data_IF_267929058363
#
_entry.id   IF_267929058363
#
_cell.length_a   1.000
_cell.length_b   1.000
_cell.length_c   1.000
_cell.angle_alpha   90.00
_cell.angle_beta   90.00
_cell.angle_gamma   90.00
#
_symmetry.space_group_name_H-M   'P 1'
#
loop_
_entity.id
_entity.type
_entity.pdbx_description
1 polymer ?
#
# COMPACT_ATOMS: atom_id res chain seq x y z
N UNK A 1 40.33 -55.48 54.79
CA UNK A 1 40.85 -55.26 53.31
C UNK A 1 40.25 -55.59 52.30
N UNK A 2 39.63 -54.71 51.64
CA UNK A 2 39.01 -54.74 50.32
C UNK A 2 37.52 -54.54 50.42
N UNK A 3 36.67 -53.93 49.44
CA UNK A 3 36.56 -54.20 48.52
C UNK A 3 34.82 -53.37 48.67
N UNK A 4 34.46 -52.64 47.57
CA UNK A 4 33.28 -52.54 46.97
C UNK A 4 32.18 -51.17 47.31
N UNK A 5 33.41 -49.38 46.78
CA UNK A 5 32.93 -48.73 46.93
C UNK A 5 33.66 -47.43 45.81
N UNK A 6 33.20 -47.96 44.53
CA UNK A 6 33.72 -46.72 43.41
C UNK A 6 33.46 -47.09 42.42
N UNK A 7 32.52 -46.32 41.18
CA UNK A 7 32.28 -46.25 39.91
C UNK A 7 30.78 -46.63 39.75
N UNK A 8 29.49 -45.65 40.66
CA UNK A 8 29.07 -45.22 39.96
C UNK A 8 29.38 -43.44 39.24
N UNK A 9 29.92 -43.47 38.15
CA UNK A 9 30.15 -42.39 37.45
C UNK A 9 29.05 -41.67 36.44
N UNK A 10 28.35 -40.91 37.50
CA UNK A 10 27.70 -39.95 36.80
C UNK A 10 27.64 -39.89 35.29
N UNK A 11 27.44 -40.13 34.45
CA UNK A 11 26.93 -39.82 33.07
C UNK A 11 25.41 -38.98 33.17
N UNK A 12 25.75 -37.69 33.52
CA UNK A 12 25.12 -36.97 33.10
C UNK A 12 25.26 -35.90 31.80
N UNK A 13 25.07 -36.96 31.08
CA UNK A 13 24.68 -36.59 29.80
C UNK A 13 23.81 -35.06 29.89
N UNK A 14 24.61 -34.00 29.47
CA UNK A 14 23.80 -32.40 29.05
C UNK A 14 23.33 -32.92 27.85
N UNK A 15 22.04 -33.63 27.67
CA UNK A 15 21.02 -33.43 27.08
C UNK A 15 20.69 -31.81 27.13
N UNK A 16 21.55 -30.76 26.31
CA UNK A 16 21.29 -29.28 25.86
C UNK A 16 19.86 -29.90 25.27
N UNK A 17 18.76 -29.68 25.95
CA UNK A 17 17.90 -29.67 24.84
C UNK A 17 17.63 -28.43 24.13
N UNK A 18 18.31 -28.67 22.72
CA UNK A 18 17.42 -27.80 21.78
C UNK A 18 15.91 -28.02 21.72
N UNK A 19 15.33 -26.78 22.72
CA UNK A 19 14.30 -27.01 22.52
C UNK A 19 14.45 -26.62 20.79
N UNK A 20 13.47 -27.51 20.07
CA UNK A 20 13.21 -27.61 18.67
C UNK A 20 12.29 -26.03 18.41
N UNK A 21 12.72 -25.59 17.87
CA UNK A 21 12.19 -24.35 17.44
C UNK A 21 11.32 -24.76 16.29
N UNK A 22 9.79 -24.42 17.19
CA UNK A 22 8.75 -24.62 16.49
C UNK A 22 8.76 -23.95 14.76
N UNK A 23 8.40 -24.25 13.96
CA UNK A 23 8.46 -23.71 12.39
C UNK A 23 6.68 -24.24 11.84
N UNK A 24 5.89 -23.71 12.29
CA UNK A 24 4.62 -24.09 11.66
C UNK A 24 4.00 -24.29 9.99
N UNK A 25 4.82 -22.67 9.57
CA UNK A 25 4.42 -22.77 8.39
C UNK A 25 5.49 -23.30 7.34
N UNK A 26 6.46 -23.86 8.11
CA UNK A 26 7.83 -24.88 6.98
C UNK A 26 8.35 -23.83 6.54
N UNK A 27 8.46 -22.43 6.82
CA UNK A 27 9.47 -21.63 5.60
C UNK A 27 10.78 -21.99 6.13
N UNK A 28 11.19 -22.33 7.31
CA UNK A 28 12.73 -22.28 7.70
C UNK A 28 13.16 -21.50 8.69
N UNK A 29 11.86 -20.28 9.02
CA UNK A 29 11.97 -19.62 10.37
C UNK A 29 11.20 -19.86 11.55
N UNK A 30 11.84 -19.97 12.65
CA UNK A 30 10.70 -20.49 13.75
C UNK A 30 9.85 -19.54 14.14
N UNK A 31 8.83 -19.47 14.68
CA UNK A 31 7.44 -19.02 14.95
C UNK A 31 8.14 -18.19 16.17
N UNK A 32 8.82 -17.98 16.80
CA UNK A 32 9.36 -17.27 18.04
C UNK A 32 10.04 -15.93 16.92
N UNK A 33 11.23 -16.55 16.29
CA UNK A 33 12.09 -15.59 15.33
C UNK A 33 10.72 -14.37 14.59
N UNK A 34 9.99 -15.45 13.57
CA UNK A 34 8.79 -14.33 12.76
C UNK A 34 8.26 -13.72 14.00
N UNK A 35 7.87 -14.01 14.64
CA UNK A 35 7.03 -12.83 15.79
C UNK A 35 7.68 -11.96 16.57
N UNK A 36 8.86 -11.73 16.41
CA UNK A 36 10.09 -11.40 16.94
C UNK A 36 9.99 -10.56 16.40
N UNK A 37 10.68 -10.34 15.40
CA UNK A 37 10.51 -9.84 13.89
C UNK A 37 9.58 -8.52 13.50
N UNK A 38 8.24 -9.19 13.49
CA UNK A 38 7.40 -8.76 13.45
C UNK A 38 6.96 -8.05 14.13
N UNK A 39 6.66 -8.38 15.47
CA UNK A 39 6.60 -7.23 16.48
C UNK A 39 7.63 -6.09 16.41
N UNK A 40 9.06 -6.52 16.57
CA UNK A 40 10.29 -5.28 16.78
C UNK A 40 9.65 -4.28 15.03
N UNK A 41 9.81 -4.66 13.90
CA UNK A 41 9.34 -3.75 13.07
C UNK A 41 8.13 -3.71 12.79
N UNK A 42 6.94 -3.72 13.69
CA UNK A 42 5.57 -3.21 13.34
C UNK A 42 5.85 -1.38 13.05
N UNK A 43 5.06 -1.05 12.17
CA UNK A 43 4.97 -0.16 11.44
C UNK A 43 4.26 0.53 12.39
N UNK A 44 4.19 2.23 12.83
CA UNK A 44 3.32 3.17 13.41
C UNK A 44 2.29 3.57 12.28
N UNK A 45 1.28 3.79 12.18
CA UNK A 45 0.07 3.89 11.67
C UNK A 45 0.01 5.32 11.54
N UNK A 46 -0.48 6.59 10.74
CA UNK A 46 -0.67 7.47 11.02
C UNK A 46 -2.13 7.81 10.17
N UNK A 47 -3.22 7.59 10.72
CA UNK A 47 -4.58 7.41 9.73
C UNK A 47 -5.51 8.55 10.10
N UNK A 48 -5.86 9.59 8.83
CA UNK A 48 -7.11 10.88 8.73
C UNK A 48 -7.88 10.51 10.17
N UNK A 49 -7.92 11.21 10.72
CA UNK A 49 -9.45 11.30 11.86
C UNK A 49 -10.55 11.05 10.77
N UNK A 50 -10.63 11.49 9.71
CA UNK A 50 -11.53 11.77 8.76
C UNK A 50 -12.01 10.27 8.27
N UNK A 51 -11.26 9.78 8.06
CA UNK A 51 -11.58 7.87 7.72
C UNK A 51 -13.11 7.56 7.76
N UNK A 52 -13.68 6.81 6.90
CA UNK A 52 -14.69 6.18 7.22
C UNK A 52 -15.12 5.32 8.14
N UNK A 53 -13.75 4.57 7.64
CA UNK A 53 -13.22 2.82 8.25
C UNK A 53 -12.52 2.64 9.50
N UNK A 54 -12.10 3.71 9.90
CA UNK A 54 -11.25 5.26 11.32
C UNK A 54 -10.51 4.01 11.53
N UNK A 55 -9.88 2.77 11.67
CA UNK A 55 -8.87 2.23 11.82
C UNK A 55 -8.96 0.41 11.05
N UNK A 56 -8.12 -0.14 10.72
CA UNK A 56 -7.70 -1.45 10.18
C UNK A 56 -8.46 -2.40 11.64
N UNK A 57 -8.96 -3.16 9.93
CA UNK A 57 -10.21 -4.11 11.22
C UNK A 57 -9.55 -4.85 11.50
N UNK A 58 -9.60 -6.18 12.93
CA UNK A 58 -9.70 -7.19 13.14
C UNK A 58 -10.50 -8.09 11.87
N UNK A 59 -9.89 -9.60 11.78
CA UNK A 59 -10.54 -10.43 11.17
C UNK A 59 -10.91 -11.84 12.45
N UNK A 60 -12.36 -12.09 11.90
CA UNK A 60 -12.47 -13.55 13.02
C UNK A 60 -11.63 -14.68 12.46
N UNK A 61 -10.62 -15.18 13.64
CA UNK A 61 -9.69 -16.58 13.27
C UNK A 61 -10.88 -17.97 12.95
N UNK A 62 -10.50 -18.81 12.18
CA UNK A 62 -11.01 -19.75 11.59
C UNK A 62 -12.48 -19.65 10.78
N UNK A 63 -12.74 -18.62 10.18
CA UNK A 63 -13.58 -18.03 9.73
C UNK A 63 -13.15 -18.17 7.88
N UNK A 64 -13.69 -18.50 6.62
CA UNK A 64 -12.64 -18.66 5.34
C UNK A 64 -13.39 -17.66 4.78
N UNK A 65 -14.22 -17.11 5.24
CA UNK A 65 -15.42 -15.50 4.82
C UNK A 65 -14.08 -14.66 5.55
N UNK A 66 -14.06 -13.55 4.71
CA UNK A 66 -13.41 -12.50 5.56
C UNK A 66 -14.47 -11.76 6.47
N UNK A 67 -14.56 -11.70 7.43
CA UNK A 67 -15.43 -11.32 8.77
C UNK A 67 -14.80 -10.44 9.45
N UNK A 68 -14.89 -9.15 9.14
CA UNK A 68 -14.27 -7.85 10.11
C UNK A 68 -15.24 -8.21 11.59
N UNK A 69 -14.26 -8.67 12.66
CA UNK A 69 -14.88 -8.45 13.88
C UNK A 69 -15.08 -7.20 14.77
N UNK A 70 -13.75 -6.12 15.05
CA UNK A 70 -13.41 -4.88 15.63
C UNK A 70 -12.79 -3.97 14.57
N UNK A 71 -12.97 -2.46 14.50
CA UNK A 71 -12.39 -1.45 13.82
C UNK A 71 -11.40 -1.31 14.48
N UNK A 72 -10.49 -1.59 15.49
CA UNK A 72 -8.96 -1.60 16.31
C UNK A 72 -7.57 -1.65 16.54
N UNK A 73 -7.21 -1.54 14.94
CA UNK A 73 -5.61 -0.81 14.58
C UNK A 73 -4.93 -2.32 14.38
N UNK A 74 -5.59 -3.35 14.13
CA UNK A 74 -5.01 -4.90 14.28
C UNK A 74 -4.25 -4.89 12.65
N UNK A 75 -2.83 -4.96 13.31
CA UNK A 75 -1.46 -5.57 11.69
C UNK A 75 -1.87 -7.03 11.98
N UNK A 76 -1.69 -7.25 10.63
CA UNK A 76 -1.11 -8.55 10.14
C UNK A 76 -0.01 -8.88 9.59
N UNK A 77 0.82 -9.45 9.75
CA UNK A 77 2.52 -9.63 9.46
C UNK A 77 2.63 -11.21 8.93
N UNK A 78 3.37 -11.26 8.01
CA UNK A 78 4.25 -11.94 7.36
C UNK A 78 5.78 -11.92 6.87
N UNK A 79 6.44 -12.78 7.76
CA UNK A 79 8.14 -13.32 7.25
C UNK A 79 8.60 -14.22 6.48
N UNK A 80 9.04 -13.67 5.10
CA UNK A 80 9.42 -14.45 4.12
C UNK A 80 10.93 -14.38 4.37
N UNK A 81 11.53 -15.74 3.94
CA UNK A 81 13.14 -16.03 4.04
C UNK A 81 13.39 -15.66 2.48
N UNK A 82 14.50 -14.85 2.14
CA UNK A 82 14.65 -14.36 1.35
C UNK A 82 16.30 -14.19 0.60
N UNK A 83 16.78 -14.67 -0.83
CA UNK A 83 17.94 -14.51 -0.83
C UNK A 83 18.52 -12.90 -2.09
N UNK A 84 19.13 -12.15 -1.19
CA UNK A 84 19.04 -10.84 -1.82
C UNK A 84 20.54 -10.74 -2.29
N UNK A 85 21.01 -10.49 -3.64
CA UNK A 85 22.44 -10.83 -3.85
C UNK A 85 23.59 -11.66 -3.14
N UNK A 86 23.34 -12.99 -2.79
CA UNK A 86 23.76 -13.83 -2.27
C UNK A 86 24.10 -13.67 -0.72
N UNK A 87 23.17 -12.74 -0.23
CA UNK A 87 23.00 -12.87 1.26
C UNK A 87 21.41 -13.18 1.87
N UNK A 88 21.74 -14.08 2.79
CA UNK A 88 20.20 -13.93 3.71
C UNK A 88 19.61 -12.87 3.74
N UNK A 89 18.30 -12.82 3.70
CA UNK A 89 17.19 -11.79 4.30
C UNK A 89 15.99 -12.45 4.58
N UNK A 90 15.70 -11.35 4.93
CA UNK A 90 14.02 -12.00 5.32
C UNK A 90 13.17 -10.41 5.24
N UNK A 91 12.22 -10.83 4.07
CA UNK A 91 10.46 -9.74 3.91
C UNK A 91 9.79 -9.77 4.92
N UNK A 92 9.92 -8.76 5.87
CA UNK A 92 8.57 -8.56 5.98
C UNK A 92 7.39 -7.78 5.79
N UNK A 93 6.00 -8.46 5.72
CA UNK A 93 4.81 -7.32 4.97
C UNK A 93 4.15 -7.36 6.06
N UNK A 94 3.60 -6.25 6.29
CA UNK A 94 2.68 -5.75 6.84
C UNK A 94 1.39 -5.30 6.42
N UNK A 95 0.33 -6.01 6.42
CA UNK A 95 -1.00 -5.80 5.91
C UNK A 95 -1.92 -5.20 7.32
N UNK A 96 -2.29 -3.88 6.85
CA UNK A 96 -3.87 -3.31 7.55
C UNK A 96 -4.90 -3.45 6.35
N UNK A 97 -5.85 -4.51 7.24
CA UNK A 97 -7.05 -5.04 6.63
C UNK A 97 -7.80 -4.23 6.89
N UNK A 98 -9.19 -2.93 5.69
CA UNK A 98 -10.07 -2.36 6.42
C UNK A 98 -11.51 -3.10 5.47
N UNK A 99 -12.56 -2.52 6.96
CA UNK A 99 -13.85 -3.20 6.14
C UNK A 99 -14.57 -2.99 5.26
N UNK A 100 -13.85 -1.56 4.84
CA UNK A 100 -14.32 -0.67 3.44
C UNK A 100 -13.66 0.64 2.86
N UNK A 101 -13.33 0.28 1.89
CA UNK A 101 -12.54 1.61 1.04
C UNK A 101 -14.03 2.49 0.83
N UNK A 102 -13.89 3.58 1.33
CA UNK A 102 -14.98 5.01 1.01
C UNK A 102 -14.26 6.33 0.16
N UNK A 103 -13.12 5.85 -0.74
CA UNK A 103 -12.82 6.49 -1.84
C UNK A 103 -13.86 6.81 -2.92
N UNK A 104 -13.91 7.43 -3.70
CA UNK A 104 -14.83 7.80 -5.12
C UNK A 104 -15.58 6.34 -5.58
N UNK A 105 -14.77 4.79 -5.40
CA UNK A 105 -15.17 4.05 -6.53
C UNK A 105 -15.01 2.87 -4.78
N UNK A 106 -15.22 3.41 -3.89
CA UNK A 106 -15.03 2.35 -2.17
C UNK A 106 -15.77 1.15 -2.86
N UNK A 107 -15.13 0.20 -1.92
CA UNK A 107 -15.89 -1.21 -2.01
C UNK A 107 -15.84 -1.50 -0.78
N UNK A 108 -16.62 -2.68 -0.03
CA UNK A 108 -16.44 -3.43 0.85
C UNK A 108 -14.92 -4.22 1.07
N UNK A 109 -14.30 -4.50 2.56
CA UNK A 109 -12.80 -5.29 1.99
C UNK A 109 -12.13 -4.62 1.23
N UNK A 110 -10.69 -4.38 2.03
CA UNK A 110 -10.02 -3.62 1.47
C UNK A 110 -8.55 -3.72 2.07
N UNK A 111 -7.20 -4.23 1.33
CA UNK A 111 -6.18 -4.95 1.68
C UNK A 111 -4.86 -3.93 1.03
N UNK A 112 -4.34 -3.45 2.56
CA UNK A 112 -3.12 -2.43 1.95
C UNK A 112 -2.07 -2.71 2.81
N UNK A 113 -0.69 -2.69 1.71
CA UNK A 113 0.69 -2.91 2.89
C UNK A 113 1.23 -2.36 2.86
N UNK A 114 2.35 -2.47 3.23
CA UNK A 114 4.11 -2.04 4.06
C UNK A 114 5.20 -3.15 3.55
N UNK A 115 6.08 -2.87 3.61
CA UNK A 115 7.16 -4.09 3.52
C UNK A 115 8.30 -3.78 4.29
N UNK A 116 9.36 -3.99 4.70
CA UNK A 116 10.22 -3.90 5.38
C UNK A 116 11.42 -5.55 4.71
N UNK A 117 12.76 -4.72 4.07
CA UNK A 117 13.87 -5.65 3.74
C UNK A 117 14.65 -5.73 4.59
N UNK A 118 15.32 -7.05 5.43
CA UNK A 118 15.77 -7.18 6.79
C UNK A 118 16.85 -7.93 5.82
N UNK A 119 17.82 -7.49 6.48
CA UNK A 119 19.42 -8.24 6.52
C UNK A 119 20.42 -8.30 8.07
N UNK A 120 21.00 -9.24 7.68
CA UNK A 120 21.54 -10.12 9.35
C UNK A 120 22.94 -8.80 9.58
N UNK A 121 22.59 -9.01 10.48
CA UNK A 121 24.20 -7.97 11.11
C UNK A 121 24.93 -9.23 11.64
N UNK A 122 26.05 -10.04 11.50
CA UNK A 122 26.92 -10.75 12.02
C UNK A 122 26.55 -12.16 11.73
N UNK A 123 26.81 -12.83 12.21
CA UNK A 123 26.49 -14.42 12.18
C UNK A 123 25.45 -15.18 12.99
N UNK A 124 24.60 -14.34 14.31
CA UNK A 124 23.51 -15.16 15.16
C UNK A 124 22.39 -14.77 14.01
N UNK A 125 21.98 -15.47 13.56
CA UNK A 125 20.71 -15.11 12.66
C UNK A 125 19.62 -15.42 13.52
N UNK A 126 19.03 -16.33 14.90
CA UNK A 126 18.28 -16.79 15.30
C UNK A 126 17.85 -15.35 16.41
N UNK A 127 18.71 -14.44 16.27
CA UNK A 127 18.55 -12.67 17.70
C UNK A 127 17.62 -11.74 16.76
N UNK A 128 16.56 -11.80 17.30
CA UNK A 128 15.91 -10.42 16.32
C UNK A 128 16.26 -9.25 16.22
N UNK A 129 17.76 -9.23 17.23
CA UNK A 129 18.22 -7.96 17.61
C UNK A 129 19.02 -7.72 16.37
N UNK A 130 19.90 -8.61 15.83
CA UNK A 130 20.79 -9.07 14.85
C UNK A 130 20.59 -8.68 13.66
N UNK A 131 18.83 -8.37 13.08
CA UNK A 131 18.15 -8.06 11.87
C UNK A 131 18.14 -7.02 11.81
N UNK A 132 18.42 -5.92 10.92
CA UNK A 132 17.87 -4.63 10.66
C UNK A 132 17.27 -3.94 9.57
N UNK A 133 16.54 -3.68 9.42
CA UNK A 133 15.63 -2.96 7.76
C UNK A 133 16.62 -2.85 7.16
N UNK A 134 17.15 -2.89 5.90
CA UNK A 134 17.90 -1.93 5.19
C UNK A 134 16.86 -0.86 4.11
N UNK A 135 15.58 -1.29 3.69
CA UNK A 135 14.73 -0.45 2.67
C UNK A 135 13.18 -0.99 3.39
N UNK A 136 12.78 0.12 2.97
CA UNK A 136 10.91 0.34 3.08
C UNK A 136 10.12 0.25 1.70
N UNK A 137 9.28 -0.45 1.69
CA UNK A 137 8.01 -0.31 0.58
C UNK A 137 6.85 0.03 1.39
N UNK A 138 6.15 1.06 0.72
CA UNK A 138 4.24 1.41 0.89
C UNK A 138 3.77 1.16 -0.30
N UNK A 139 3.09 0.34 0.14
CA UNK A 139 1.80 0.01 -1.04
C UNK A 139 0.86 1.55 -1.46
N UNK A 140 0.34 2.11 -2.26
CA UNK A 140 -0.48 3.17 -2.74
C UNK A 140 -0.72 3.11 -4.01
N UNK A 141 -2.34 2.53 -4.47
CA UNK A 141 -2.65 2.30 -5.86
C UNK A 141 -2.14 0.99 -6.43
N UNK A 142 -1.54 0.36 -5.40
CA UNK A 142 -0.87 -0.67 -6.23
C UNK A 142 -1.58 -1.68 -7.16
N UNK A 143 -0.38 -2.20 -8.31
CA UNK A 143 -1.32 -2.85 -9.78
C UNK A 143 -2.24 -1.74 -10.37
N UNK A 144 -2.67 -0.84 -10.27
CA UNK A 144 -3.00 0.26 -10.87
C UNK A 144 -2.43 1.12 -12.11
N UNK A 145 -3.41 1.80 -12.71
CA UNK A 145 -2.45 3.03 -13.83
C UNK A 145 -2.04 4.19 -12.60
N UNK A 146 -2.61 4.21 -11.47
CA UNK A 146 -2.23 5.23 -10.50
C UNK A 146 -1.22 5.19 -9.62
N UNK A 147 -0.62 3.66 -9.83
CA UNK A 147 0.69 3.28 -8.85
C UNK A 147 1.25 4.43 -8.00
N UNK A 148 1.26 4.46 -7.21
CA UNK A 148 1.89 5.94 -6.43
C UNK A 148 2.98 5.10 -5.09
N UNK A 149 3.27 4.12 -5.10
CA UNK A 149 4.05 3.04 -4.08
C UNK A 149 5.03 3.81 -4.28
N UNK A 150 5.77 3.49 -2.62
CA UNK A 150 7.20 4.84 -2.47
C UNK A 150 8.11 3.54 -1.51
N UNK A 151 9.46 3.81 -1.89
CA UNK A 151 10.33 2.86 -1.82
C UNK A 151 11.23 4.23 -1.43
N UNK A 152 12.30 2.98 0.25
CA UNK A 152 13.52 4.18 0.62
C UNK A 152 14.37 3.32 1.48
N UNK A 153 15.78 3.89 1.45
CA UNK A 153 16.49 3.15 3.03
C UNK A 153 15.71 3.46 4.22
N UNK A 154 15.71 2.40 4.72
CA UNK A 154 15.53 2.49 6.47
C UNK A 154 15.99 3.39 6.90
N UNK A 155 16.88 4.01 6.59
CA UNK A 155 17.90 5.44 7.27
C UNK A 155 17.27 6.40 6.83
N UNK A 156 16.62 6.80 5.77
CA UNK A 156 15.53 7.75 5.52
C UNK A 156 14.70 8.22 6.52
N UNK A 157 14.21 6.90 7.20
CA UNK A 157 13.30 7.01 7.88
C UNK A 157 13.43 7.10 9.40
N UNK A 158 14.54 6.91 9.80
CA UNK A 158 14.98 6.48 10.72
C UNK A 158 13.73 5.02 11.44
N UNK A 159 14.30 4.47 10.48
CA UNK A 159 13.44 2.94 10.59
C UNK A 159 14.37 1.51 10.79
N UNK A 160 15.80 1.28 10.78
CA UNK A 160 16.80 0.39 11.02
C UNK A 160 16.85 -0.70 11.54
N UNK A 161 15.82 -0.22 13.02
CA UNK A 161 15.65 -1.33 14.57
C UNK A 161 14.49 -1.49 14.76
N UNK A 162 13.29 -0.47 14.11
CA UNK A 162 12.19 -0.35 14.42
C UNK A 162 11.24 -0.22 13.12
N UNK A 163 9.81 -0.42 13.34
CA UNK A 163 8.88 -0.04 12.15
C UNK A 163 8.52 1.63 11.85
N UNK A 164 8.51 1.98 10.50
CA UNK A 164 8.33 2.98 10.03
C UNK A 164 7.08 3.91 10.51
N UNK A 165 7.42 4.77 10.12
CA UNK A 165 5.64 5.90 10.45
C UNK A 165 5.56 6.30 9.18
N UNK A 166 4.46 5.03 9.14
CA UNK A 166 3.27 5.32 7.51
C UNK A 166 2.12 6.33 7.80
N UNK A 167 1.94 6.74 6.34
CA UNK A 167 0.84 7.95 5.89
C UNK A 167 -0.44 7.35 5.73
N UNK A 168 -1.48 6.69 6.32
CA UNK A 168 -2.42 6.15 5.51
C UNK A 168 -3.68 7.47 5.19
N UNK A 169 -3.69 7.49 3.32
CA UNK A 169 -4.79 8.53 3.07
C UNK A 169 -6.26 8.06 3.08
N UNK A 170 -6.89 9.22 3.30
CA UNK A 170 -8.62 8.65 3.67
C UNK A 170 -9.01 8.55 2.50
N UNK A 171 -9.62 7.54 3.41
CA UNK A 171 -10.77 6.64 2.65
C UNK A 171 -10.14 5.63 1.57
N UNK A 172 -9.25 5.81 0.57
CA UNK A 172 -8.53 4.81 -0.17
C UNK A 172 -7.29 3.96 0.75
N UNK A 173 -6.93 4.61 1.66
CA UNK A 173 -6.15 3.48 2.53
C UNK A 173 -4.42 3.19 2.01
N UNK A 174 -4.78 3.89 0.72
CA UNK A 174 -3.36 3.95 0.20
C UNK A 174 -2.02 4.60 1.15
N UNK A 175 -0.76 3.98 0.91
CA UNK A 175 -0.05 3.97 2.15
C UNK A 175 1.28 4.37 1.47
N UNK A 176 1.68 5.49 2.59
CA UNK A 176 3.43 6.41 2.20
C UNK A 176 4.28 6.32 3.05
N UNK A 177 5.16 6.38 2.68
CA UNK A 177 6.17 6.91 4.14
C UNK A 177 6.66 8.46 4.15
N UNK A 178 6.15 9.61 3.62
CA UNK A 178 5.81 10.62 3.84
C UNK A 178 4.72 11.52 3.51
N UNK A 179 4.50 12.06 4.45
CA UNK A 179 3.18 12.67 4.83
C UNK A 179 2.57 13.64 3.48
N UNK A 180 3.66 14.66 3.35
CA UNK A 180 3.46 15.58 1.72
C UNK A 180 3.51 14.86 0.34
N UNK A 181 4.43 13.36 0.11
CA UNK A 181 4.09 12.67 -1.36
C UNK A 181 2.74 11.84 -0.98
N UNK A 182 2.11 11.84 0.31
CA UNK A 182 0.48 11.54 -0.03
C UNK A 182 -0.36 12.25 -0.51
N UNK A 183 -0.41 13.52 0.28
CA UNK A 183 -0.85 14.82 -0.30
C UNK A 183 -0.88 14.67 -1.87
N UNK A 184 0.16 13.97 -2.36
CA UNK A 184 0.46 13.97 -4.26
C UNK A 184 0.59 12.82 -4.67
N UNK A 185 -0.19 11.69 -4.04
CA UNK A 185 -0.50 10.49 -4.66
C UNK A 185 -1.35 10.84 -5.84
N UNK A 186 -2.11 9.42 -6.32
CA UNK A 186 -3.11 9.32 -6.95
C UNK A 186 -4.54 10.41 -7.14
N UNK A 187 -4.67 11.46 -6.96
CA UNK A 187 -6.18 11.83 -7.62
C UNK A 187 -6.76 11.86 -6.09
N UNK A 188 -6.55 12.07 -4.90
CA UNK A 188 -7.45 12.50 -4.11
C UNK A 188 -7.32 11.63 -2.71
N UNK A 189 -5.62 11.65 -2.92
CA UNK A 189 -5.22 11.08 -1.75
C UNK A 189 -4.72 12.31 -0.78
N UNK A 190 -5.39 12.42 0.92
CA UNK A 190 -5.05 13.23 2.03
C UNK A 190 -5.13 12.29 2.89
N UNK A 191 -3.43 12.70 3.72
CA UNK A 191 -3.36 12.76 4.89
C UNK A 191 -3.25 13.93 5.99
N UNK A 192 -4.01 14.48 5.68
CA UNK A 192 -4.21 15.55 6.67
C UNK A 192 -4.67 15.10 8.04
N UNK A 193 -4.66 15.99 9.05
CA UNK A 193 -5.13 15.83 10.45
C UNK A 193 -5.20 14.19 10.81
N UNK A 194 -4.13 13.35 10.64
CA UNK A 194 -4.18 12.21 10.88
C UNK A 194 -3.61 12.10 12.11
N UNK A 195 -3.54 10.93 13.17
CA UNK A 195 -3.44 10.22 14.41
C UNK A 195 -2.47 9.18 14.26
N UNK A 196 -1.66 8.77 15.11
CA UNK A 196 -1.40 7.34 15.64
C UNK A 196 -2.66 6.61 15.82
N UNK A 197 -2.51 5.38 15.07
CA UNK A 197 -3.57 4.44 15.26
C UNK A 197 -3.05 3.68 16.73
N UNK A 198 -4.11 2.67 17.70
CA UNK A 198 -3.15 2.00 18.89
C UNK A 198 -2.31 1.04 18.11
N UNK A 199 -1.51 0.84 18.80
CA UNK A 199 -0.41 -0.52 18.55
C UNK A 199 -0.31 -1.43 19.68
N UNK A 200 -1.29 -2.31 18.76
CA UNK A 200 -1.70 -3.80 18.77
C UNK A 200 -0.58 -5.20 18.98
N UNK A 201 -0.56 -6.11 19.17
CA UNK A 201 0.20 -7.24 18.55
C UNK A 201 0.03 -7.34 17.26
N UNK A 202 0.88 -7.68 16.65
CA UNK A 202 1.19 -7.98 15.11
C UNK A 202 0.22 -9.78 15.29
N UNK A 203 -0.57 -9.97 14.28
CA UNK A 203 -0.71 -11.07 14.29
C UNK A 203 -0.03 -11.99 12.80
N UNK A 204 0.49 -13.09 13.09
CA UNK A 204 1.36 -13.68 12.33
C UNK A 204 0.73 -14.56 11.05
N UNK A 205 0.46 -14.01 9.79
CA UNK A 205 -0.34 -15.12 9.17
C UNK A 205 0.19 -15.75 8.53
N UNK A 206 1.53 -16.40 8.66
CA UNK A 206 2.24 -17.42 7.74
C UNK A 206 2.21 -16.99 6.78
N UNK A 207 2.72 -18.45 6.16
CA UNK A 207 2.90 -18.15 4.46
C UNK A 207 1.63 -19.46 3.77
N UNK A 208 1.38 -18.51 2.42
CA UNK A 208 0.43 -19.41 1.29
C UNK A 208 0.24 -20.72 1.66
N UNK A 209 -0.62 -21.67 2.15
CA UNK A 209 -1.24 -22.68 2.28
C UNK A 209 -0.77 -23.17 3.77
N UNK A 210 -0.17 -23.03 4.53
CA UNK A 210 0.17 -22.76 6.04
C UNK A 210 -0.26 -21.61 7.02
N UNK A 211 -1.82 -21.62 6.93
CA UNK A 211 -2.25 -20.00 7.89
C UNK A 211 -1.83 -20.14 8.86
N UNK A 212 -0.99 -19.55 10.23
CA UNK A 212 -1.51 -19.14 11.51
C UNK A 212 -2.86 -18.29 11.78
N UNK A 213 -2.67 -18.60 12.78
CA UNK A 213 -3.43 -18.13 13.98
C UNK A 213 -4.77 -17.83 13.17
N UNK A 214 -5.51 -18.86 13.14
CA UNK A 214 -6.69 -19.40 11.88
C UNK A 214 -7.08 -18.51 10.88
N UNK A 215 -6.04 -17.88 10.20
CA UNK A 215 -5.90 -16.38 9.40
C UNK A 215 -6.71 -17.25 7.90
N UNK A 216 -7.31 -18.46 7.77
CA UNK A 216 -7.79 -18.96 6.27
C UNK A 216 -8.39 -18.28 5.63
N UNK A 217 -9.15 -17.18 5.74
CA UNK A 217 -9.85 -16.46 5.36
C UNK A 217 -8.76 -15.33 4.43
N UNK A 218 -7.60 -15.53 4.39
CA UNK A 218 -6.07 -14.86 3.57
C UNK A 218 -6.47 -15.22 2.71
N UNK A 219 -7.18 -16.43 1.78
CA UNK A 219 -7.18 -17.51 0.59
C UNK A 219 -8.26 -17.02 0.22
N UNK A 220 -9.44 -15.92 0.82
CA UNK A 220 -11.03 -15.73 0.28
C UNK A 220 -10.63 -14.82 -1.63
N UNK A 221 -11.27 -15.05 -2.29
CA UNK A 221 -11.49 -14.54 -3.77
C UNK A 221 -12.53 -13.33 -3.57
N UNK A 222 -12.50 -12.78 -2.05
CA UNK A 222 -13.87 -11.42 -2.10
C UNK A 222 -12.62 -10.61 -1.88
N UNK A 223 -11.22 -10.82 -1.76
CA UNK A 223 -10.43 -9.31 -2.25
C UNK A 223 -9.15 -9.88 -1.97
N UNK A 224 -7.92 -9.08 -2.50
CA UNK A 224 -6.70 -9.31 -3.60
C UNK A 224 -5.63 -9.49 -2.56
N UNK A 225 -6.17 -10.30 -1.27
CA UNK A 225 -4.50 -10.43 -0.14
C UNK A 225 -4.07 -11.63 -0.14
N UNK A 226 -4.07 -12.71 -1.57
CA UNK A 226 -3.36 -13.81 -1.46
C UNK A 226 -2.26 -13.20 -2.77
N UNK A 227 -2.93 -12.26 -3.64
CA UNK A 227 -1.88 -11.90 -4.42
C UNK A 227 -0.65 -10.88 -4.02
N UNK A 228 -1.39 -10.56 -2.74
CA UNK A 228 0.05 -9.29 -1.97
C UNK A 228 0.88 -10.21 -1.52
N UNK A 229 0.49 -11.39 -0.81
CA UNK A 229 0.89 -12.25 0.18
C UNK A 229 2.08 -13.10 -0.29
N UNK A 230 1.91 -13.22 -1.74
CA UNK A 230 2.28 -14.61 -2.76
C UNK A 230 3.79 -13.84 -3.62
N UNK A 231 3.92 -12.15 -3.22
CA UNK A 231 5.00 -11.41 -3.98
C UNK A 231 6.20 -11.18 -3.19
N UNK A 232 6.68 -10.84 -3.43
CA UNK A 232 7.91 -9.83 -2.78
C UNK A 232 8.08 -8.39 -3.71
N UNK A 233 8.04 -7.19 -2.47
CA UNK A 233 8.10 -6.10 -2.81
C UNK A 233 9.57 -5.23 -3.33
N UNK A 234 10.50 -6.69 -2.94
CA UNK A 234 11.78 -5.86 -3.49
C UNK A 234 12.55 -6.83 -4.12
N UNK A 235 11.55 -6.61 -5.78
CA UNK A 235 11.87 -7.38 -7.19
C UNK A 235 13.64 -6.63 -7.26
N UNK A 236 14.31 -7.44 -8.34
CA UNK A 236 15.72 -6.87 -8.45
C UNK A 236 16.17 -5.58 -9.20
N UNK A 237 14.63 -5.18 -10.10
CA UNK A 237 14.94 -4.03 -10.49
C UNK A 237 14.51 -2.96 -9.33
N UNK A 238 14.18 -3.43 -8.35
CA UNK A 238 13.40 -1.99 -7.60
C UNK A 238 14.24 -2.17 -6.83
N UNK A 239 15.63 -2.84 -6.47
CA UNK A 239 16.76 -3.26 -5.56
C UNK A 239 17.79 -2.41 -6.18
N UNK A 240 18.03 -2.44 -6.96
CA UNK A 240 18.76 -1.74 -7.98
C UNK A 240 18.78 -0.04 -8.23
N UNK A 241 17.38 0.16 -8.55
CA UNK A 241 16.63 1.66 -7.99
C UNK A 241 16.91 2.31 -7.01
N UNK A 242 16.68 1.36 -6.20
CA UNK A 242 17.02 2.22 -4.41
C UNK A 242 18.43 2.24 -4.42
N UNK A 243 18.70 1.47 -4.47
CA UNK A 243 20.67 1.20 -4.59
C UNK A 243 21.40 2.73 -5.64
N UNK A 244 20.62 3.07 -6.47
CA UNK A 244 20.93 4.41 -7.26
C UNK A 244 20.49 5.48 -6.50
N UNK A 245 19.48 5.53 -5.54
CA UNK A 245 19.09 6.64 -5.13
C UNK A 245 19.91 7.18 -3.93
N UNK A 246 19.96 8.63 -3.86
CA UNK A 246 20.66 9.22 -2.91
C UNK A 246 19.92 8.60 -1.16
N UNK A 247 20.87 8.75 -0.38
CA UNK A 247 20.29 8.10 1.28
C UNK A 247 19.44 8.26 1.69
N UNK A 248 18.69 9.92 1.27
CA UNK A 248 17.66 10.40 2.18
C UNK A 248 16.15 10.52 1.11
N UNK A 249 16.33 9.76 0.36
CA UNK A 249 15.35 10.06 -0.78
C UNK A 249 14.42 9.02 -0.56
N UNK A 250 12.91 9.37 -0.35
CA UNK A 250 11.56 8.52 -1.18
C UNK A 250 11.18 8.66 -2.07
N UNK A 251 11.29 7.44 -3.04
CA UNK A 251 10.98 7.73 -4.27
C UNK A 251 9.58 7.06 -5.18
N UNK A 252 9.50 7.17 -5.70
CA UNK A 252 8.21 6.20 -6.30
C UNK A 252 8.48 5.00 -6.90
N UNK A 253 8.21 3.64 -6.39
CA UNK A 253 8.42 2.14 -6.63
C UNK A 253 8.38 1.90 -8.08
N UNK A 254 7.71 2.74 -8.71
CA UNK A 254 7.35 2.93 -10.32
C UNK A 254 6.99 3.70 -11.22
N UNK A 255 8.48 4.45 -11.46
CA UNK A 255 8.25 6.35 -11.96
C UNK A 255 7.99 5.82 -13.16
N UNK A 256 7.68 5.18 -14.24
CA UNK A 256 7.06 5.02 -15.16
C UNK A 256 5.51 5.18 -15.40
N UNK A 257 4.71 4.99 -14.42
CA UNK A 257 3.30 5.43 -14.14
C UNK A 257 2.80 6.75 -13.80
N UNK A 258 4.12 7.61 -13.28
CA UNK A 258 4.16 8.91 -12.98
C UNK A 258 3.34 9.96 -13.96
N UNK A 259 3.54 10.12 -15.30
CA UNK A 259 3.17 10.92 -16.35
C UNK A 259 1.41 10.54 -16.69
N UNK A 260 0.85 9.38 -16.28
CA UNK A 260 -0.68 8.67 -16.22
C UNK A 260 -0.82 9.60 -14.90
N UNK A 261 -0.41 9.20 -13.69
CA UNK A 261 -1.23 10.07 -12.77
C UNK A 261 -1.09 11.56 -12.65
N UNK A 262 -0.51 12.53 -13.31
CA UNK A 262 -0.33 13.69 -13.78
C UNK A 262 -1.79 13.94 -14.61
N UNK A 263 -1.96 13.30 -15.67
CA UNK A 263 -3.26 13.51 -16.52
C UNK A 263 -4.22 12.96 -15.64
N UNK A 264 -4.32 11.97 -14.36
CA UNK A 264 -5.61 11.90 -13.70
C UNK A 264 -5.79 13.09 -12.86
N UNK A 265 -4.69 13.18 -11.91
CA UNK A 265 -4.52 14.32 -11.03
C UNK A 265 -5.05 16.01 -11.84
N UNK A 266 -4.83 16.21 -12.87
CA UNK A 266 -5.34 17.13 -13.72
C UNK A 266 -6.91 17.17 -13.94
N UNK A 267 -6.77 16.07 -14.18
CA UNK A 267 -8.58 15.82 -14.88
C UNK A 267 -9.59 15.85 -13.04
N UNK A 268 -8.70 15.17 -12.29
CA UNK A 268 -9.54 15.39 -11.00
C UNK A 268 -9.52 16.90 -10.35
N UNK A 269 -8.83 17.68 -10.03
CA UNK A 269 -8.59 18.55 -10.21
C UNK A 269 -10.26 20.08 -10.92
N UNK A 270 -10.01 19.95 -12.30
CA UNK A 270 -10.86 19.78 -13.36
C UNK A 270 -12.03 19.86 -12.46
N UNK A 271 -12.44 18.64 -12.53
CA UNK A 271 -13.89 17.88 -11.93
C UNK A 271 -13.89 18.46 -10.38
N UNK A 272 -13.32 18.40 -9.54
CA UNK A 272 -13.25 19.20 -8.13
C UNK A 272 -13.51 20.67 -8.25
N UNK A 273 -12.76 20.95 -9.33
CA UNK A 273 -13.37 22.06 -9.87
C UNK A 273 -14.01 23.26 -10.08
N UNK A 274 -15.01 22.18 -11.06
CA UNK A 274 -16.23 22.15 -11.48
C UNK A 274 -17.32 22.30 -10.50
N UNK A 275 -17.17 20.80 -9.74
CA UNK A 275 -17.84 21.16 -8.85
C UNK A 275 -17.95 21.96 -7.51
N UNK A 276 -16.67 22.60 -7.35
CA UNK A 276 -16.35 23.87 -6.11
C UNK A 276 -15.80 24.69 -6.65
N UNK A 277 -16.40 26.08 -6.99
CA UNK A 277 -15.49 26.96 -7.81
C UNK A 277 -14.73 27.85 -6.55
N UNK A 278 -13.57 27.67 -7.39
CA UNK A 278 -12.29 28.52 -7.51
C UNK A 278 -11.61 28.42 -6.27
N UNK A 279 -10.65 27.18 -6.10
CA UNK A 279 -9.29 26.95 -5.98
C UNK A 279 -8.32 25.91 -6.42
N UNK A 280 -8.28 25.80 -7.85
CA UNK A 280 -6.82 25.16 -8.69
C UNK A 280 -5.56 25.66 -9.19
N UNK A 281 -5.14 26.88 -7.85
CA UNK A 281 -3.74 27.41 -8.67
C UNK A 281 -2.26 27.07 -7.86
N UNK A 282 -2.95 26.33 -6.96
CA UNK A 282 -1.59 25.69 -6.07
C UNK A 282 -0.97 24.40 -6.06
N UNK A 283 -1.94 23.66 -6.66
CA UNK A 283 -1.11 22.49 -7.03
C UNK A 283 -0.38 22.05 -7.77
N UNK A 284 -0.51 23.11 -8.84
CA UNK A 284 0.84 22.97 -9.81
C UNK A 284 2.33 23.77 -9.73
N UNK A 285 2.35 24.21 -8.80
CA UNK A 285 3.65 24.66 -8.05
C UNK A 285 4.78 23.45 -7.41
N UNK A 286 3.95 22.83 -6.31
CA UNK A 286 4.78 22.25 -5.03
C UNK A 286 5.35 20.94 -6.28
N UNK A 287 4.90 20.32 -7.42
CA UNK A 287 5.55 19.19 -8.58
C UNK A 287 6.75 20.07 -8.89
N UNK A 288 6.96 21.35 -9.75
CA UNK A 288 8.08 22.26 -10.46
C UNK A 288 9.06 22.53 -9.83
N UNK A 289 10.16 21.56 -9.34
CA UNK A 289 11.44 21.88 -9.61
C UNK A 289 12.27 21.83 -10.44
N UNK A 290 12.79 23.20 -10.60
CA UNK A 290 13.58 23.83 -11.61
C UNK A 290 14.01 23.62 -13.12
N UNK A 291 13.24 22.91 -13.79
CA UNK A 291 12.96 22.62 -15.32
C UNK A 291 11.70 23.04 -15.78
N UNK A 292 10.83 23.53 -15.58
CA UNK A 292 9.51 23.01 -15.77
C UNK A 292 8.63 24.80 -16.53
N UNK A 293 9.86 25.49 -16.42
CA UNK A 293 8.89 26.97 -17.20
C UNK A 293 8.49 26.50 -18.67
N UNK A 294 9.09 25.73 -19.40
CA UNK A 294 9.22 25.08 -20.53
C UNK A 294 7.52 24.56 -20.71
N UNK A 295 7.54 23.36 -20.20
CA UNK A 295 6.64 22.31 -20.08
C UNK A 295 5.75 22.89 -19.79
N UNK A 296 5.20 23.66 -18.45
CA UNK A 296 4.88 24.24 -18.07
C UNK A 296 3.91 24.56 -18.87
N UNK A 297 4.14 25.90 -19.80
CA UNK A 297 3.79 26.66 -20.54
C UNK A 297 3.43 25.81 -21.96
N UNK A 298 3.63 24.94 -22.01
CA UNK A 298 3.13 24.01 -23.19
C UNK A 298 2.09 23.10 -22.87
N UNK A 299 1.87 22.19 -21.33
CA UNK A 299 0.78 22.05 -20.41
C UNK A 299 -0.63 22.54 -20.78
N UNK A 300 -0.33 24.11 -19.59
CA UNK A 300 -1.16 25.03 -19.41
C UNK A 300 -2.15 25.58 -20.85
N UNK A 301 -1.04 25.66 -22.10
CA UNK A 301 -1.13 25.93 -23.15
C UNK A 301 -2.29 25.14 -24.01
N UNK A 302 -2.00 23.42 -23.95
CA UNK A 302 -2.62 21.94 -24.35
C UNK A 302 -4.00 22.01 -23.62
N UNK A 303 -4.15 22.65 -22.33
CA UNK A 303 -4.95 22.10 -21.36
C UNK A 303 -6.33 23.19 -22.10
N UNK A 304 -5.65 24.47 -22.11
CA UNK A 304 -6.60 25.89 -22.15
C UNK A 304 -7.09 25.78 -23.28
N UNK A 305 -6.29 25.39 -24.51
CA UNK A 305 -6.68 25.20 -25.87
C UNK A 305 -7.57 23.95 -25.63
N UNK A 306 -7.67 22.92 -25.25
CA UNK A 306 -8.46 22.09 -24.91
C UNK A 306 -9.86 22.00 -24.26
N UNK A 307 -9.69 22.91 -22.89
CA UNK A 307 -11.18 23.08 -22.57
C UNK A 307 -11.83 24.46 -22.84
N UNK A 308 -10.88 25.23 -24.09
CA UNK A 308 -11.24 26.51 -24.69
C UNK A 308 -12.33 25.27 -26.34
N UNK A 309 -12.06 24.76 -26.19
CA UNK A 309 -12.59 23.48 -27.77
C UNK A 309 -13.93 23.18 -27.09
N UNK A 310 -14.05 22.33 -25.86
CA UNK A 310 -14.67 21.88 -25.10
C UNK A 310 -16.06 22.40 -24.92
N UNK A 311 -15.78 23.88 -24.08
CA UNK A 311 -16.34 25.68 -24.71
C UNK A 311 -16.93 25.21 -25.68
N UNK A 312 -16.67 26.11 -26.30
CA UNK A 312 -16.67 26.08 -28.14
C UNK A 312 -17.59 24.87 -28.41
N UNK A 313 -17.03 23.57 -28.41
CA UNK A 313 -18.63 22.57 -28.84
C UNK A 313 -19.67 22.67 -28.18
N UNK A 314 -19.86 22.75 -27.01
CA UNK A 314 -21.25 22.81 -25.89
C UNK A 314 -21.47 24.19 -26.54
N UNK A 315 -21.48 25.31 -26.60
CA UNK A 315 -21.78 26.27 -27.13
C UNK A 315 -22.51 26.52 -28.91
N UNK A 316 -22.01 25.64 -29.59
CA UNK A 316 -22.56 25.39 -30.83
C UNK A 316 -23.25 24.32 -30.69
N UNK A 317 -23.22 23.43 -30.29
CA UNK A 317 -24.28 22.61 -29.65
C UNK A 317 -25.93 23.35 -29.39
N UNK A 318 -25.73 24.19 -27.99
CA UNK A 318 -26.77 24.99 -27.73
C UNK A 318 -27.44 26.08 -28.61
N UNK A 319 -26.52 26.54 -29.67
CA UNK A 319 -26.66 27.75 -30.37
C UNK A 319 -27.40 26.86 -31.81
N UNK A 320 -27.37 25.79 -31.87
CA UNK A 320 -27.56 25.19 -32.94
C UNK A 320 -29.60 24.23 -32.80
N UNK A 321 -29.35 24.55 -31.46
CA UNK A 321 -31.29 24.22 -30.93
C UNK A 321 -32.19 24.97 -31.16
N UNK A 322 -31.89 26.44 -31.32
CA UNK A 322 -32.71 27.53 -31.31
C UNK A 322 -33.31 27.90 -32.78
N UNK A 323 -32.93 27.13 -33.66
CA UNK A 323 -33.58 27.42 -34.91
C UNK A 323 -34.84 26.44 -35.14
N UNK A 324 -36.20 26.58 -34.87
CA UNK A 324 -37.48 25.51 -35.28
C UNK A 324 -37.48 26.40 -36.25
N UNK A 325 -38.28 25.84 -37.51
CA UNK A 325 -38.74 26.66 -38.78
C UNK A 325 -40.72 25.71 -38.29
N UNK A 326 -41.17 27.46 -38.03
CA UNK A 326 -42.78 27.26 -37.91
C UNK A 326 -42.97 26.85 -39.44
N UNK A 327 -44.22 25.44 -39.31
CA UNK A 327 -45.62 25.50 -39.69
C UNK A 327 -45.87 26.16 -41.58
N UNK A 328 -46.17 24.77 -41.77
CA UNK A 328 -46.91 24.59 -42.61
C UNK A 328 -47.91 23.99 -43.12
N UNK A 329 -49.61 23.74 -42.93
CA UNK A 329 -50.91 23.19 -43.19
C UNK A 329 -51.29 23.35 -44.26
N UNK A 330 -51.60 22.31 -45.05
CA UNK A 330 -53.14 22.23 -46.23
C UNK A 330 -52.75 20.93 -46.71
N UNK A 331 -54.29 19.85 -46.37
CA UNK A 331 -55.67 20.15 -46.81
C UNK A 331 -55.61 19.42 -47.99
N UNK A 332 -56.50 17.87 -48.08
CA UNK A 332 -56.87 17.05 -48.76
C UNK A 332 -56.90 16.16 -50.21
N UNK A 333 -57.70 15.42 -49.51
CA UNK A 333 -58.08 14.14 -50.77
C UNK A 333 -57.88 13.16 -51.51
N UNK A 334 -58.71 12.58 -52.38
CA UNK A 334 -58.19 11.13 -52.31
C UNK A 334 -58.82 9.88 -53.35
N UNK A 335 -58.55 8.72 -53.59
CA UNK A 335 -59.06 7.85 -54.35
C UNK A 335 -58.30 7.52 -55.76
N UNK A 336 -57.89 6.06 -55.10
CA UNK A 336 -58.51 4.98 -56.23
C UNK A 336 -57.92 3.58 -56.48
N UNK A 337 -58.73 2.35 -56.41
CA UNK A 337 -58.05 0.99 -56.35
C UNK A 337 -57.70 0.68 -57.50
N UNK A 338 -56.70 -0.41 -57.41
CA UNK A 338 -57.20 -1.50 -57.75
C UNK A 338 -56.26 -2.59 -57.32
#
# INVERSE_FOLDING_TARGET
MRSLLLACALLATCLSSHAQTIDSDHDGLSDALETALLQQFAPTLMVSTNDCSTLPAQFKPDIATPTPEADNGTLYGQATPRRVRGQNAIELHFYHLWRRDCGRLGHTLDTEHVAALLIPEGKQHDDPKSWKAKFWYAAAHEDTVCDASQITRASTLHAEHDGAMIWVSDGKHASFLNAELCNHGCGGDVCRNSYEAPRLPVVNLGEPGAAMNGAVWMTSTQWPLMDKVSRSDFTDARLERLLRLPTTDVAWATPEKRPAQGAILGGNAAIDGALTGARSTDTAIAIAGSHTGSALGTATHATGHALSRSLHAVGKALGASTTSPTTESATDDPKKKQ
#
